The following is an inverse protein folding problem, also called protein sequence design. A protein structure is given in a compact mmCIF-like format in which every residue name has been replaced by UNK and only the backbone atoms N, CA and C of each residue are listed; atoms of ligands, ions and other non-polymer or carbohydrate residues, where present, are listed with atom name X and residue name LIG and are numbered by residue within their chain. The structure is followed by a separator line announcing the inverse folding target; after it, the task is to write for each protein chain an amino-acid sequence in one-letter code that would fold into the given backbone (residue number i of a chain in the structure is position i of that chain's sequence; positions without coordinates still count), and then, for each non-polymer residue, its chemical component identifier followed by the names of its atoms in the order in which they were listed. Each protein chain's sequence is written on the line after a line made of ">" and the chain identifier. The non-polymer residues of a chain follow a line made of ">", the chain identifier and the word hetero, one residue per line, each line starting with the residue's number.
data_IF_435709559527
#
_entry.id   IF_435709559527
#
_cell.length_a   1.000
_cell.length_b   1.000
_cell.length_c   1.000
_cell.angle_alpha   90.00
_cell.angle_beta   90.00
_cell.angle_gamma   90.00
#
_symmetry.space_group_name_H-M   'P 1'
#
loop_
_entity.id
_entity.type
_entity.pdbx_description
1 polymer ?
#
# COMPACT_ATOMS: atom_id res chain seq x y z
N UNK A 1 9.07 1.65 7.56
CA UNK A 1 7.31 2.83 7.74
C UNK A 1 6.83 2.67 9.10
N UNK A 2 7.00 3.58 9.86
CA UNK A 2 6.00 2.99 11.32
C UNK A 2 5.02 3.64 10.55
N UNK A 3 3.50 3.33 10.94
CA UNK A 3 2.04 4.00 10.53
C UNK A 3 1.01 3.36 12.22
N UNK A 4 -0.19 4.06 11.90
CA UNK A 4 -0.72 3.95 13.09
C UNK A 4 -1.71 3.83 12.86
N UNK A 5 -2.85 2.73 13.30
CA UNK A 5 -4.09 2.14 12.21
C UNK A 5 -5.13 2.80 13.09
N UNK A 6 -6.29 2.81 12.83
CA UNK A 6 -7.63 2.72 14.12
C UNK A 6 -7.48 2.15 14.81
N UNK A 7 -8.06 2.63 16.37
CA UNK A 7 -7.37 1.89 17.54
C UNK A 7 -6.04 1.98 18.17
N UNK A 8 -5.18 2.68 17.37
CA UNK A 8 -4.30 3.35 18.27
C UNK A 8 -2.99 2.42 17.93
N UNK A 9 -3.06 0.79 17.64
CA UNK A 9 -1.74 0.18 17.38
C UNK A 9 -1.03 0.77 16.37
N UNK A 10 0.52 0.20 16.44
CA UNK A 10 1.24 0.48 15.80
C UNK A 10 1.84 -0.89 14.76
N UNK A 11 2.08 -0.34 13.76
CA UNK A 11 2.39 -1.49 12.65
C UNK A 11 4.14 -0.86 12.22
N UNK A 12 4.75 -1.60 11.80
CA UNK A 12 6.16 -1.44 11.28
C UNK A 12 5.86 -1.90 9.73
N UNK A 13 5.81 -1.90 8.07
CA UNK A 13 5.89 -2.00 7.25
C UNK A 13 7.26 -1.75 6.25
N UNK A 14 7.92 -2.83 5.71
CA UNK A 14 8.98 -2.80 5.30
C UNK A 14 8.86 -2.80 3.56
N UNK A 15 9.95 -2.55 2.23
CA UNK A 15 9.69 -2.72 1.10
C UNK A 15 8.45 -2.55 0.45
N UNK A 16 8.19 -3.80 0.15
CA UNK A 16 6.88 -3.34 -1.30
C UNK A 16 5.26 -3.51 -0.32
N UNK A 17 5.51 -3.56 0.85
CA UNK A 17 4.23 -3.44 2.10
C UNK A 17 4.49 -2.12 2.28
N UNK A 18 5.25 -1.35 2.82
CA UNK A 18 5.64 -0.09 2.92
C UNK A 18 4.99 1.08 1.79
N UNK A 19 5.47 0.63 0.68
CA UNK A 19 4.86 1.31 -0.59
C UNK A 19 3.62 1.07 -1.23
N UNK A 20 2.96 0.32 -0.85
CA UNK A 20 1.57 -0.16 -0.82
C UNK A 20 1.01 0.28 0.13
N UNK A 21 1.01 0.55 1.12
CA UNK A 21 0.53 1.53 2.56
C UNK A 21 0.32 2.86 2.10
N UNK A 22 1.44 3.00 1.78
CA UNK A 22 1.55 5.11 1.41
C UNK A 22 1.13 5.11 0.14
N UNK A 23 1.31 4.36 -1.09
CA UNK A 23 0.26 5.05 -2.16
C UNK A 23 -1.29 4.84 -1.72
N UNK A 24 -1.93 3.38 -0.88
CA UNK A 24 -3.25 3.84 -0.16
C UNK A 24 -3.84 5.26 0.44
N UNK A 25 -2.46 5.40 1.42
CA UNK A 25 -2.71 6.55 2.10
C UNK A 25 -2.77 7.80 0.84
N UNK A 26 -1.80 8.08 0.29
CA UNK A 26 -1.38 9.46 -0.62
C UNK A 26 -3.19 9.11 -1.86
N UNK A 27 -3.83 8.25 -2.02
CA UNK A 27 -4.34 8.34 -3.22
C UNK A 27 -5.82 8.04 -2.13
N UNK A 28 -5.82 7.92 -1.23
CA UNK A 28 -7.51 7.68 -0.68
C UNK A 28 -8.58 7.41 -1.10
N UNK A 29 -9.45 7.70 -1.40
CA UNK A 29 -10.56 7.56 -2.09
C UNK A 29 -10.70 6.55 -3.19
N UNK A 30 -9.70 7.22 -4.03
CA UNK A 30 -9.96 6.47 -5.41
C UNK A 30 -8.69 5.12 -5.16
N UNK A 31 -8.48 4.88 -4.22
CA UNK A 31 -8.23 3.73 -4.13
C UNK A 31 -7.03 3.31 -4.95
N UNK A 32 -6.15 1.71 -4.88
CA UNK A 32 -5.06 1.63 -5.88
C UNK A 32 -5.35 0.12 -6.93
N UNK A 33 -4.67 -0.14 -7.81
CA UNK A 33 -4.60 -1.13 -8.47
C UNK A 33 -3.44 -1.19 -8.72
N UNK A 34 -2.94 -2.38 -9.35
CA UNK A 34 -1.91 -2.81 -9.68
C UNK A 34 -0.91 -2.10 -10.88
N UNK A 35 -1.74 -0.92 -11.64
CA UNK A 35 -1.28 -0.21 -12.58
C UNK A 35 -0.59 1.10 -11.61
N UNK A 36 -1.24 1.56 -10.66
CA UNK A 36 -0.32 2.43 -9.91
C UNK A 36 0.68 3.01 -9.03
N UNK A 37 1.61 1.62 -9.32
CA UNK A 37 2.87 1.48 -8.41
C UNK A 37 3.93 1.22 -9.85
N UNK A 38 5.22 1.50 -9.50
CA UNK A 38 6.56 1.71 -9.89
C UNK A 38 7.09 0.32 -10.32
N UNK A 39 7.21 -0.07 -11.69
CA UNK A 39 6.86 -1.51 -12.51
C UNK A 39 5.24 -2.41 -12.96
N UNK A 40 4.51 -1.12 -12.87
CA UNK A 40 2.97 -1.58 -13.34
C UNK A 40 2.52 -3.15 -13.02
N UNK A 41 1.82 -4.19 -13.90
CA UNK A 41 1.18 -5.29 -13.31
C UNK A 41 1.75 -6.35 -13.29
N UNK A 42 2.92 -6.11 -12.99
CA UNK A 42 3.70 -7.49 -12.24
C UNK A 42 3.92 -7.03 -10.67
N UNK A 43 3.20 -5.89 -10.43
CA UNK A 43 3.04 -5.76 -8.90
C UNK A 43 2.41 -7.00 -8.36
N UNK A 44 2.71 -7.86 -7.32
CA UNK A 44 2.31 -8.14 -6.01
C UNK A 44 1.24 -7.68 -5.51
N UNK A 45 0.56 -7.05 -5.54
CA UNK A 45 -0.53 -6.12 -4.90
C UNK A 45 -1.39 -6.83 -3.76
N UNK A 46 -1.78 -7.60 -4.34
CA UNK A 46 -2.69 -8.74 -3.55
C UNK A 46 -1.98 -9.31 -2.87
N UNK A 47 -0.83 -9.69 -2.65
CA UNK A 47 -0.27 -10.29 -1.59
C UNK A 47 0.81 -9.38 -0.03
N UNK A 48 0.80 -8.02 -1.10
CA UNK A 48 1.11 -6.80 -0.15
C UNK A 48 -0.02 -6.45 1.13
N UNK A 49 -1.26 -6.47 0.05
CA UNK A 49 -2.75 -6.12 0.84
C UNK A 49 -2.99 -7.63 1.82
N UNK A 50 -2.65 -8.52 1.47
CA UNK A 50 -2.88 -9.77 2.31
C UNK A 50 -2.18 -9.21 3.42
N UNK A 51 -0.88 -9.13 3.72
CA UNK A 51 -0.46 -8.69 5.04
C UNK A 51 -0.64 -7.91 5.49
N UNK A 52 -0.76 -6.78 5.00
CA UNK A 52 -0.95 -5.38 5.11
C UNK A 52 -2.49 -5.59 6.34
N UNK A 53 -3.36 -6.03 5.55
CA UNK A 53 -4.49 -7.21 6.55
C UNK A 53 -4.98 -7.77 7.41
N UNK A 54 -3.50 -8.64 7.75
CA UNK A 54 -2.85 -9.59 8.79
C UNK A 54 -2.55 -8.58 9.76
N UNK A 55 -2.00 -7.05 9.48
CA UNK A 55 -1.47 -6.32 10.40
C UNK A 55 -2.90 -5.52 11.21
N UNK A 56 -3.57 -5.72 10.75
CA UNK A 56 -4.75 -5.29 11.05
C UNK A 56 -5.42 -3.56 10.32
N UNK A 57 -4.62 -4.03 9.21
CA UNK A 57 -4.85 -2.74 7.89
C UNK A 57 -6.22 -2.88 7.67
N UNK A 58 -7.66 -2.22 7.96
CA UNK A 58 -8.40 -2.28 7.22
C UNK A 58 -8.42 -1.82 5.40
N UNK A 59 -8.72 -2.96 4.69
CA UNK A 59 -8.72 -2.76 3.15
C UNK A 59 -10.11 -3.29 2.91
N UNK A 60 -10.67 -2.67 1.67
CA UNK A 60 -11.90 -3.31 0.59
C UNK A 60 -11.22 -3.77 -0.46
N UNK A 61 -11.91 -4.81 -1.46
CA UNK A 61 -11.64 -5.00 -2.76
C UNK A 61 -12.57 -4.44 -3.50
N UNK A 62 -12.38 -4.26 -4.46
CA UNK A 62 -13.77 -4.10 -5.41
C UNK A 62 -13.32 -4.69 -6.89
N UNK A 63 -13.56 -5.20 -7.71
CA UNK A 63 -13.65 -5.97 -8.86
C UNK A 63 -14.00 -4.60 -9.73
N UNK A 64 -12.34 -4.38 -10.69
CA UNK A 64 -12.82 -3.50 -11.51
C UNK A 64 -12.00 -4.18 -12.58
N UNK A 65 -13.08 -4.15 -13.95
CA UNK A 65 -13.24 -4.69 -15.38
C UNK A 65 -12.26 -4.03 -16.13
N UNK A 66 -11.58 -5.00 -16.85
CA UNK A 66 -10.02 -4.57 -17.48
C UNK A 66 -10.45 -5.63 -19.13
N UNK A 67 -10.74 -5.01 -20.11
CA UNK A 67 -10.75 -5.50 -21.65
C UNK A 67 -11.14 -6.70 -21.42
N UNK A 68 -10.19 -7.43 -21.30
CA UNK A 68 -10.61 -9.18 -21.46
C UNK A 68 -9.92 -9.84 -20.42
N UNK A 69 -10.02 -9.21 -18.97
CA UNK A 69 -10.30 -9.68 -17.48
C UNK A 69 -10.60 -8.34 -16.14
N UNK A 70 -10.39 -9.16 -15.27
CA UNK A 70 -10.87 -8.14 -14.39
C UNK A 70 -9.16 -8.00 -13.46
N UNK A 71 -9.17 -6.83 -12.45
CA UNK A 71 -8.44 -7.18 -11.21
C UNK A 71 -8.89 -6.34 -9.95
N UNK A 72 -8.41 -6.20 -8.91
CA UNK A 72 -8.76 -5.35 -7.32
C UNK A 72 -8.14 -4.35 -7.62
N UNK A 73 -9.26 -3.56 -7.15
CA UNK A 73 -8.95 -2.19 -7.02
C UNK A 73 -9.25 -2.64 -5.42
N UNK A 74 -8.08 -1.87 -4.27
CA UNK A 74 -8.08 -1.69 -3.03
C UNK A 74 -8.33 -0.05 -2.38
N UNK A 75 -9.15 -0.17 -1.38
CA UNK A 75 -9.36 1.13 -0.98
C UNK A 75 -9.41 0.82 0.33
N UNK A 76 -8.37 1.47 1.64
CA UNK A 76 -8.48 1.89 3.03
C UNK A 76 -9.74 1.95 3.74
N UNK A 77 -10.80 1.48 4.40
CA UNK A 77 -11.76 1.38 5.07
C UNK A 77 -11.39 1.91 6.36
N UNK A 78 -10.40 2.09 7.19
CA UNK A 78 -10.07 2.54 8.46
C UNK A 78 -9.07 3.49 8.30
N UNK A 79 -8.60 4.43 9.13
CA UNK A 79 -7.79 5.65 9.22
C UNK A 79 -6.29 4.89 9.30
N UNK A 80 -5.52 5.58 8.48
CA UNK A 80 -4.03 5.08 8.70
C UNK A 80 -3.36 6.51 8.87
N UNK A 81 -2.33 6.71 10.13
CA UNK A 81 -1.55 7.76 9.66
C UNK A 81 -0.21 7.32 9.43
N UNK A 82 0.34 7.53 8.65
CA UNK A 82 1.64 7.89 8.75
C UNK A 82 3.05 8.03 9.61
N UNK A 83 3.65 7.79 10.35
CA UNK A 83 4.43 8.25 11.47
C UNK A 83 5.47 8.67 10.93
N UNK A 84 6.52 7.73 10.75
CA UNK A 84 7.72 8.27 10.03
C UNK A 84 8.06 7.23 8.95
N UNK A 85 8.81 7.41 7.39
CA UNK A 85 9.09 6.93 6.60
C UNK A 85 10.66 7.06 6.78
N UNK A 86 11.19 5.84 6.78
CA UNK A 86 13.20 5.36 6.02
C UNK A 86 12.71 5.20 4.51
N UNK A 87 13.61 6.55 3.79
CA UNK A 87 13.58 5.83 2.31
C UNK A 87 15.10 4.79 2.14
N UNK A 88 15.84 4.82 3.65
CA UNK A 88 17.68 4.36 3.78
C UNK A 88 18.19 5.08 2.74
N UNK A 89 19.65 5.29 3.11
CA UNK A 89 20.70 5.90 2.17
C UNK A 89 20.42 5.69 1.28
N UNK A 90 20.56 6.81 0.17
CA UNK A 90 20.66 6.70 -1.51
C UNK A 90 22.08 6.24 -1.44
N UNK A 91 22.38 4.95 -1.63
CA UNK A 91 23.59 4.56 -2.54
C UNK A 91 24.12 5.09 -3.74
N UNK A 92 24.49 6.04 -4.10
CA UNK A 92 25.13 6.79 -5.49
C UNK A 92 25.39 8.27 -4.83
N UNK A 93 25.39 9.56 -3.65
CA UNK A 93 25.75 10.61 -3.94
C UNK A 93 26.96 10.55 -3.36
N UNK A 94 28.09 10.63 -4.43
CA UNK A 94 29.64 10.51 -4.21
C UNK A 94 29.65 12.34 -3.67
N UNK A 95 30.46 13.02 -3.16
CA UNK A 95 30.68 14.04 -3.01
C UNK A 95 31.70 14.56 -3.81
#
# INVERSE_FOLDING_TARGET
>A
MLARIAGGALINTTGREALTLLTLVERGSKGVSGLDFPGGPAYRLGAYVFDLRGMGVGIRTETESHGIGHHGRYFLTTEVQIIAVDHGAKTGEAA
#
